data_IF_896260119383
#
_entry.id   IF_896260119383
#
_cell.length_a   1.000
_cell.length_b   1.000
_cell.length_c   1.000
_cell.angle_alpha   90.00
_cell.angle_beta   90.00
_cell.angle_gamma   90.00
#
_symmetry.space_group_name_H-M   'P 1'
#
loop_
_entity.id
_entity.type
_entity.pdbx_description
1 polymer ?
#
# COMPACT_ATOMS: atom_id res chain seq x y z
N UNK A 1 37.46 -66.54 49.78
CA UNK A 1 37.48 -64.91 50.62
C UNK A 1 36.47 -64.22 49.63
N UNK A 2 35.39 -63.65 50.43
CA UNK A 2 33.97 -63.03 50.04
C UNK A 2 34.53 -61.50 50.63
N UNK A 3 34.39 -60.71 49.09
CA UNK A 3 34.28 -59.26 49.62
C UNK A 3 33.00 -58.77 49.76
N UNK A 4 32.76 -58.23 50.52
CA UNK A 4 31.54 -57.59 51.26
C UNK A 4 31.93 -55.80 50.45
N UNK A 5 30.33 -55.57 49.49
CA UNK A 5 30.18 -54.61 49.40
C UNK A 5 29.00 -53.45 50.42
N UNK A 6 29.44 -52.44 50.81
CA UNK A 6 28.65 -51.68 51.63
C UNK A 6 28.04 -50.47 50.75
N UNK A 7 26.68 -50.94 50.31
CA UNK A 7 26.02 -49.82 49.87
C UNK A 7 25.48 -48.69 50.84
N UNK A 8 26.14 -47.72 50.79
CA UNK A 8 25.96 -46.22 51.59
C UNK A 8 24.59 -45.79 50.94
N UNK A 9 23.49 -45.76 51.57
CA UNK A 9 22.51 -45.08 51.09
C UNK A 9 22.39 -43.58 51.97
N UNK A 10 22.63 -42.70 51.29
CA UNK A 10 22.09 -41.49 51.93
C UNK A 10 20.75 -40.86 51.51
N UNK A 11 20.53 -40.50 52.79
CA UNK A 11 18.48 -39.81 52.14
C UNK A 11 18.90 -38.56 51.59
N UNK A 12 17.85 -38.31 50.64
CA UNK A 12 18.03 -37.42 49.78
C UNK A 12 16.49 -36.78 50.97
N UNK A 13 17.03 -36.01 51.61
CA UNK A 13 15.88 -34.78 52.20
C UNK A 13 14.82 -34.06 51.34
N UNK A 14 13.82 -33.98 50.58
CA UNK A 14 13.14 -33.85 49.68
C UNK A 14 12.66 -32.33 50.55
N UNK A 15 13.51 -31.10 50.04
CA UNK A 15 12.90 -29.81 50.91
C UNK A 15 11.38 -29.41 49.92
N UNK A 16 10.33 -29.27 50.38
CA UNK A 16 9.05 -29.09 49.78
C UNK A 16 9.31 -27.43 49.83
N UNK A 17 9.85 -26.63 48.57
CA UNK A 17 9.99 -25.80 48.08
C UNK A 17 8.46 -25.57 47.79
N UNK A 18 7.55 -24.42 48.19
CA UNK A 18 6.57 -23.53 47.66
C UNK A 18 6.60 -23.52 47.03
N UNK A 19 6.35 -24.01 45.82
CA UNK A 19 6.03 -23.15 44.25
C UNK A 19 4.96 -22.14 44.75
N UNK A 20 5.68 -21.13 44.48
CA UNK A 20 4.60 -19.91 44.16
C UNK A 20 4.46 -19.75 42.73
N UNK A 21 3.21 -20.64 42.28
CA UNK A 21 3.07 -20.59 40.60
C UNK A 21 3.03 -19.63 40.33
N UNK A 22 4.28 -18.54 39.94
CA UNK A 22 3.91 -17.62 39.05
C UNK A 22 3.35 -17.86 37.94
N UNK A 23 2.11 -17.38 37.67
CA UNK A 23 1.88 -18.03 36.29
C UNK A 23 2.55 -17.20 35.26
N UNK A 24 2.99 -17.37 34.48
CA UNK A 24 3.84 -17.57 33.10
C UNK A 24 2.24 -17.19 32.77
N UNK A 25 2.13 -15.49 31.97
CA UNK A 25 1.22 -15.53 31.42
C UNK A 25 1.35 -16.72 30.51
N UNK A 26 0.38 -17.34 29.98
CA UNK A 26 0.34 -18.25 28.44
C UNK A 26 0.70 -17.20 27.42
N UNK A 27 1.68 -17.54 26.94
CA UNK A 27 1.99 -16.73 25.61
C UNK A 27 0.52 -17.30 24.59
N UNK A 28 -0.56 -16.65 24.25
CA UNK A 28 -1.78 -17.30 23.45
C UNK A 28 -1.19 -17.05 22.40
N UNK A 29 -0.12 -18.56 21.77
CA UNK A 29 0.16 -19.22 20.62
C UNK A 29 -0.45 -17.90 19.90
N UNK A 30 0.35 -17.01 19.06
CA UNK A 30 -0.25 -16.09 17.59
C UNK A 30 -1.34 -17.34 16.83
N UNK A 31 -2.61 -17.21 16.81
CA UNK A 31 -3.41 -17.78 16.00
C UNK A 31 -2.72 -17.57 14.58
N UNK A 32 -1.53 -16.52 13.90
CA UNK A 32 -1.36 -15.90 12.89
C UNK A 32 -1.70 -16.43 11.83
N UNK A 33 -1.18 -17.88 12.09
CA UNK A 33 -0.82 -19.14 10.98
C UNK A 33 -1.58 -19.91 10.85
N UNK A 34 -3.07 -19.75 11.76
CA UNK A 34 -4.24 -21.05 12.01
C UNK A 34 -4.77 -20.88 10.34
N UNK A 35 -4.66 -21.61 9.76
CA UNK A 35 -5.85 -21.04 8.41
C UNK A 35 -6.80 -22.13 8.54
N UNK A 36 -6.94 -22.88 9.65
CA UNK A 36 -7.60 -24.15 9.84
C UNK A 36 -9.04 -24.07 9.87
N UNK A 37 -9.48 -22.54 9.85
CA UNK A 37 -11.27 -21.94 9.87
C UNK A 37 -11.27 -21.47 8.63
N UNK A 38 -10.39 -21.13 7.94
CA UNK A 38 -10.63 -20.49 6.62
C UNK A 38 -10.67 -21.31 5.73
N UNK A 39 -11.87 -20.46 4.66
CA UNK A 39 -12.48 -21.24 3.75
C UNK A 39 -11.48 -21.23 1.98
N UNK A 40 -10.67 -20.48 2.28
CA UNK A 40 -9.25 -20.10 1.37
C UNK A 40 -8.04 -21.26 1.23
N UNK A 41 -8.27 -22.34 2.16
CA UNK A 41 -7.06 -22.72 2.50
C UNK A 41 -6.53 -23.83 0.86
N UNK A 42 -7.66 -24.17 0.21
CA UNK A 42 -6.97 -24.80 -0.94
C UNK A 42 -6.77 -24.21 -1.75
N UNK A 43 -7.04 -23.05 -1.91
CA UNK A 43 -6.15 -21.74 -3.18
C UNK A 43 -5.36 -20.91 -2.23
N UNK A 44 -4.54 -21.50 -1.30
CA UNK A 44 -3.14 -20.70 -0.99
C UNK A 44 -4.05 -18.97 -0.71
N UNK A 45 -4.97 -19.06 0.22
CA UNK A 45 -5.10 -17.20 0.56
C UNK A 45 -6.29 -16.84 -0.62
N UNK A 46 -5.93 -17.11 -1.98
CA UNK A 46 -6.80 -16.64 -3.39
C UNK A 46 -7.78 -17.02 -3.41
N UNK A 47 -8.83 -15.60 -3.69
CA UNK A 47 -10.10 -15.57 -3.45
C UNK A 47 -10.65 -14.63 -4.93
N UNK A 48 -11.16 -15.17 -6.19
CA UNK A 48 -12.12 -14.17 -7.02
C UNK A 48 -13.12 -13.79 -6.77
N UNK A 49 -13.12 -12.47 -6.36
CA UNK A 49 -14.36 -11.94 -5.66
C UNK A 49 -14.96 -11.33 -6.95
N UNK A 50 -16.55 -11.83 -7.55
CA UNK A 50 -17.54 -11.33 -7.80
C UNK A 50 -17.70 -9.83 -7.74
N UNK A 51 -17.59 -8.70 -8.56
CA UNK A 51 -18.06 -7.49 -8.75
C UNK A 51 -19.42 -6.97 -9.49
N UNK A 52 -19.77 -6.07 -9.53
CA UNK A 52 -20.68 -5.78 -10.41
C UNK A 52 -20.78 -4.20 -10.77
N UNK A 53 -20.89 -3.70 -12.46
CA UNK A 53 -20.45 -2.64 -12.53
C UNK A 53 -21.79 -2.45 -13.85
N UNK A 54 -21.62 -1.34 -13.95
CA UNK A 54 -22.32 -0.65 -15.16
C UNK A 54 -22.29 -1.43 -16.61
N UNK A 55 -21.33 -1.94 -17.06
CA UNK A 55 -20.80 -3.13 -17.85
C UNK A 55 -21.37 -4.81 -17.92
N UNK A 56 -21.59 -5.01 -16.70
CA UNK A 56 -21.73 -6.50 -16.14
C UNK A 56 -21.16 -7.14 -14.90
N UNK A 57 -21.35 -8.16 -14.72
CA UNK A 57 -20.40 -8.82 -14.08
C UNK A 57 -18.70 -9.16 -14.02
N UNK A 58 -18.26 -9.07 -13.00
CA UNK A 58 -16.17 -9.56 -13.60
C UNK A 58 -15.68 -9.85 -12.20
N UNK A 59 -14.78 -10.53 -12.17
CA UNK A 59 -13.86 -10.84 -11.07
C UNK A 59 -12.77 -10.20 -10.78
N UNK A 60 -12.65 -9.56 -9.43
CA UNK A 60 -11.49 -9.59 -8.95
C UNK A 60 -10.75 -10.19 -8.39
N UNK A 61 -8.97 -10.13 -8.58
CA UNK A 61 -8.27 -11.40 -7.67
C UNK A 61 -8.28 -11.06 -6.35
N UNK A 62 -7.81 -11.18 -5.26
CA UNK A 62 -7.49 -11.32 -3.99
C UNK A 62 -6.65 -11.87 -3.27
N UNK A 63 -5.94 -11.97 -2.57
CA UNK A 63 -4.79 -13.05 -1.61
C UNK A 63 -4.59 -12.64 -0.27
N UNK A 64 -5.54 -13.43 0.74
CA UNK A 64 -4.86 -13.34 1.96
C UNK A 64 -4.33 -14.05 2.50
N UNK A 65 -2.90 -13.20 3.40
CA UNK A 65 -1.99 -14.02 4.08
C UNK A 65 -2.56 -13.51 5.51
N UNK A 66 -2.18 -14.39 6.34
CA UNK A 66 -2.09 -14.26 8.29
C UNK A 66 -3.56 -14.56 8.58
N UNK A 67 -3.84 -14.15 10.03
CA UNK A 67 -5.05 -14.64 10.74
C UNK A 67 -5.29 -13.54 11.79
N UNK A 68 -5.98 -12.72 11.85
CA UNK A 68 -6.04 -11.19 12.87
C UNK A 68 -7.27 -10.98 13.02
N UNK A 69 -8.19 -10.87 14.00
CA UNK A 69 -9.24 -10.73 14.39
C UNK A 69 -9.26 -9.57 13.96
N UNK A 70 -8.67 -8.18 14.60
CA UNK A 70 -8.88 -7.06 14.45
C UNK A 70 -7.51 -5.82 13.66
N UNK A 71 -6.80 -6.84 13.02
CA UNK A 71 -5.82 -5.86 12.32
C UNK A 71 -5.89 -6.88 10.98
N UNK A 72 -6.74 -5.93 10.11
CA UNK A 72 -6.62 -6.43 8.67
C UNK A 72 -6.68 -5.45 7.75
N UNK A 73 -5.88 -5.57 6.51
CA UNK A 73 -5.63 -4.71 5.77
C UNK A 73 -5.77 -4.86 4.57
N UNK A 74 -6.26 -3.97 3.62
CA UNK A 74 -6.34 -4.47 2.34
C UNK A 74 -5.70 -3.47 1.34
N UNK A 75 -4.93 -3.90 0.72
CA UNK A 75 -3.58 -3.40 -0.01
C UNK A 75 -4.06 -2.68 -1.12
N UNK A 76 -4.35 -1.72 -1.64
CA UNK A 76 -5.01 -0.85 -2.89
C UNK A 76 -3.43 -0.38 -3.59
N UNK A 77 -3.05 -0.97 -5.30
CA UNK A 77 -1.69 -0.50 -5.56
C UNK A 77 -2.38 0.36 -6.09
N UNK A 78 -1.27 1.04 -7.02
CA UNK A 78 -0.78 2.51 -7.73
C UNK A 78 -1.25 1.87 -9.05
N UNK A 79 -0.74 2.75 -10.06
CA UNK A 79 -0.83 3.07 -11.42
C UNK A 79 -2.03 4.54 -11.56
N UNK A 80 -3.62 4.36 -12.37
CA UNK A 80 -4.13 3.03 -12.00
C UNK A 80 -3.47 2.00 -13.15
N UNK A 81 -4.14 0.38 -13.09
CA UNK A 81 -3.80 -0.25 -13.55
C UNK A 81 -2.31 -0.87 -13.71
N UNK A 82 -1.88 -0.64 -12.50
CA UNK A 82 -0.10 -1.47 -11.53
C UNK A 82 -0.81 -2.73 -11.63
N UNK A 83 -0.24 -3.47 -11.53
CA UNK A 83 -0.13 -4.96 -10.18
C UNK A 83 0.29 -4.71 -8.18
N UNK A 84 -0.47 -6.10 -7.52
CA UNK A 84 -0.40 -5.84 -6.53
C UNK A 84 1.47 -6.06 -6.04
N UNK A 85 2.23 -7.02 -7.31
CA UNK A 85 3.16 -7.69 -6.84
C UNK A 85 4.65 -6.78 -6.72
N UNK A 86 4.20 -5.13 -6.44
CA UNK A 86 5.37 -4.27 -6.09
C UNK A 86 4.95 -3.92 -4.26
N UNK A 87 3.77 -4.40 -3.91
CA UNK A 87 3.53 -4.20 -2.29
C UNK A 87 3.88 -5.76 -2.04
N UNK A 88 4.79 -6.27 -2.47
CA UNK A 88 5.07 -8.01 -1.89
C UNK A 88 5.94 -7.31 -0.72
N UNK A 89 6.70 -6.47 -0.92
CA UNK A 89 7.65 -5.87 0.43
C UNK A 89 6.93 -6.23 1.68
N UNK A 90 5.48 -6.44 1.76
CA UNK A 90 4.46 -6.49 3.09
C UNK A 90 5.04 -7.74 3.72
N UNK A 91 5.50 -8.47 2.65
CA UNK A 91 5.57 -10.18 3.68
C UNK A 91 6.95 -10.19 4.12
N UNK A 92 7.73 -8.86 4.27
CA UNK A 92 8.66 -9.39 5.32
C UNK A 92 8.49 -8.58 6.69
N UNK A 93 7.40 -8.03 6.32
CA UNK A 93 7.28 -7.16 7.96
C UNK A 93 5.85 -7.39 8.68
N UNK A 94 4.47 -7.59 7.97
CA UNK A 94 3.46 -7.68 8.39
C UNK A 94 3.53 -9.13 9.23
N UNK A 95 3.91 -10.33 8.89
CA UNK A 95 3.57 -11.56 9.26
C UNK A 95 4.77 -11.68 10.79
N UNK A 96 5.29 -10.76 10.70
CA UNK A 96 6.22 -10.63 12.91
C UNK A 96 5.34 -9.57 13.25
N UNK A 97 4.82 -8.52 12.85
CA UNK A 97 3.51 -8.13 13.65
C UNK A 97 2.44 -8.56 13.45
N UNK A 98 1.97 -9.90 13.29
CA UNK A 98 1.00 -10.34 13.38
C UNK A 98 -0.75 -9.58 12.88
N UNK A 99 0.06 -8.98 11.33
CA UNK A 99 -1.25 -8.06 10.65
C UNK A 99 -1.38 -8.90 9.57
N UNK A 100 -2.65 -9.39 9.10
CA UNK A 100 -3.54 -9.73 8.51
C UNK A 100 -3.27 -9.13 7.47
N UNK A 101 -3.29 -9.40 5.59
CA UNK A 101 -3.52 -8.67 5.12
C UNK A 101 -4.16 -9.43 3.34
N UNK A 102 -4.25 -8.18 2.54
CA UNK A 102 -4.86 -8.62 1.31
C UNK A 102 -4.33 -8.06 0.33
N UNK A 103 -3.85 -8.26 -1.16
CA UNK A 103 -3.46 -7.95 -2.07
C UNK A 103 -4.56 -8.38 -2.67
N UNK A 104 -5.10 -7.11 -3.63
CA UNK A 104 -5.71 -7.00 -4.57
C UNK A 104 -5.62 -6.46 -6.20
N UNK A 105 -5.61 -7.12 -7.05
CA UNK A 105 -5.81 -6.70 -8.37
C UNK A 105 -6.71 -5.72 -8.51
N UNK A 106 -7.06 -4.91 -8.70
CA UNK A 106 -8.09 -4.03 -8.99
C UNK A 106 -8.82 -4.44 -10.46
N UNK A 107 -9.98 -4.55 -10.99
CA UNK A 107 -10.18 -4.60 -12.40
C UNK A 107 -9.47 -3.82 -13.47
N UNK A 108 -8.99 -4.57 -14.39
CA UNK A 108 -8.12 -4.69 -15.51
C UNK A 108 -6.48 -4.35 -15.08
N UNK A 109 -6.41 -5.14 -14.06
CA UNK A 109 -5.00 -5.30 -13.46
C UNK A 109 -4.72 -6.87 -13.35
N UNK A 110 -3.76 -7.31 -13.81
CA UNK A 110 -3.05 -8.57 -14.33
C UNK A 110 -3.75 -10.04 -13.21
N UNK A 111 -4.17 -10.26 -12.62
CA UNK A 111 -4.90 -11.78 -12.16
C UNK A 111 -6.51 -11.71 -12.30
N UNK A 112 -7.03 -10.16 -12.28
CA UNK A 112 -8.09 -9.57 -12.43
C UNK A 112 -8.63 -9.77 -13.90
N UNK A 113 -10.06 -10.14 -14.06
CA UNK A 113 -10.98 -9.40 -15.54
C UNK A 113 -10.65 -8.01 -15.87
N UNK A 114 -9.98 -8.42 -17.32
CA UNK A 114 -9.72 -6.87 -18.02
C UNK A 114 -10.84 -6.87 -19.51
N UNK A 115 -11.71 -6.35 -18.97
CA UNK A 115 -12.71 -5.95 -20.24
C UNK A 115 -12.52 -4.83 -20.82
N UNK A 116 -11.56 -4.18 -20.65
CA UNK A 116 -10.95 -2.80 -21.70
C UNK A 116 -11.68 -1.87 -21.93
N UNK A 117 -13.07 -1.66 -20.97
CA UNK A 117 -13.31 -0.58 -21.30
C UNK A 117 -13.49 0.48 -20.54
N UNK A 118 -12.80 1.50 -21.45
CA UNK A 118 -13.11 3.07 -21.19
C UNK A 118 -13.82 3.67 -20.03
N UNK A 119 -15.09 3.40 -20.25
CA UNK A 119 -16.23 3.78 -19.52
C UNK A 119 -16.25 3.43 -17.97
N UNK A 120 -15.53 1.85 -17.94
CA UNK A 120 -15.51 1.77 -16.31
C UNK A 120 -14.23 2.39 -16.05
N UNK A 121 -13.19 3.27 -16.44
CA UNK A 121 -12.45 3.87 -15.86
C UNK A 121 -12.66 5.51 -15.08
N UNK A 122 -13.11 4.71 -14.26
CA UNK A 122 -13.85 6.68 -13.19
C UNK A 122 -13.01 6.05 -11.44
N UNK A 123 -12.90 7.38 -11.00
CA UNK A 123 -12.46 7.05 -9.42
C UNK A 123 -13.86 6.51 -8.55
N UNK A 124 -14.94 6.92 -9.27
CA UNK A 124 -16.38 6.71 -8.35
C UNK A 124 -16.29 5.05 -8.60
N UNK A 125 -16.39 4.48 -9.37
CA UNK A 125 -16.30 3.15 -9.99
C UNK A 125 -15.30 2.31 -9.35
N UNK A 126 -13.86 2.32 -9.22
CA UNK A 126 -13.37 2.18 -8.65
C UNK A 126 -13.48 1.84 -7.16
N UNK A 127 -13.91 3.21 -6.15
CA UNK A 127 -14.23 3.05 -5.14
C UNK A 127 -15.81 2.25 -4.51
N UNK A 128 -16.59 2.24 -5.81
CA UNK A 128 -17.47 1.51 -5.07
C UNK A 128 -17.24 -0.53 -5.39
N UNK A 129 -16.27 -0.84 -6.27
CA UNK A 129 -15.43 -1.94 -6.69
C UNK A 129 -14.60 -2.13 -5.22
N UNK A 130 -14.09 -1.24 -4.35
CA UNK A 130 -13.42 -1.38 -2.91
C UNK A 130 -14.29 -1.99 -2.02
N UNK A 131 -15.55 -1.38 -1.99
CA UNK A 131 -16.70 -1.24 -1.18
C UNK A 131 -17.25 -2.76 -1.28
N UNK A 132 -17.26 -3.24 -2.68
CA UNK A 132 -17.35 -4.83 -2.99
C UNK A 132 -16.70 -5.70 -2.58
N UNK A 133 -15.31 -5.62 -3.11
CA UNK A 133 -13.88 -6.34 -2.68
C UNK A 133 -14.91 -6.84 -0.94
N UNK A 134 -14.26 -5.41 0.08
CA UNK A 134 -14.61 -4.88 1.15
C UNK A 134 -15.75 -5.98 2.04
N UNK A 135 -16.68 -5.97 1.36
CA UNK A 135 -18.01 -6.62 1.53
C UNK A 135 -17.51 -8.35 1.70
N UNK A 136 -17.23 -8.86 0.38
CA UNK A 136 -16.95 -9.80 0.18
C UNK A 136 -16.03 -10.87 1.36
N UNK A 137 -14.98 -9.81 1.11
CA UNK A 137 -14.04 -10.05 2.48
C UNK A 137 -14.13 -10.05 3.64
N UNK A 138 -15.49 -10.04 3.89
CA UNK A 138 -16.09 -10.01 5.78
C UNK A 138 -15.07 -8.69 6.15
N UNK A 139 -14.68 -7.00 5.50
CA UNK A 139 -13.70 -6.34 6.40
C UNK A 139 -14.87 -5.64 6.84
N UNK A 140 -14.63 -4.94 8.02
CA UNK A 140 -15.70 -4.20 8.73
C UNK A 140 -15.24 -2.84 9.82
N UNK A 141 -15.61 -2.14 10.42
CA UNK A 141 -15.02 -0.96 11.35
C UNK A 141 -14.16 -1.58 12.48
N UNK A 142 -14.43 -2.77 12.92
CA UNK A 142 -13.86 -3.35 13.96
C UNK A 142 -12.46 -4.15 13.85
N UNK A 143 -12.24 -4.45 12.39
CA UNK A 143 -10.58 -4.72 11.88
C UNK A 143 -10.56 -4.36 10.74
N UNK A 144 -11.17 -3.32 10.24
CA UNK A 144 -10.21 -3.33 8.26
C UNK A 144 -10.13 -1.76 8.59
N UNK A 145 -8.51 -1.91 7.84
CA UNK A 145 -7.40 -0.84 7.53
C UNK A 145 -7.58 -1.12 5.91
N UNK A 146 -7.46 0.21 5.14
CA UNK A 146 -7.51 0.65 3.98
C UNK A 146 -6.28 1.08 3.50
N UNK A 147 -5.11 0.21 3.08
CA UNK A 147 -3.92 1.31 2.78
C UNK A 147 -3.61 1.16 1.32
N UNK A 148 -3.27 2.58 0.87
CA UNK A 148 -3.24 3.13 -0.76
C UNK A 148 -2.09 3.70 -0.83
N UNK A 149 -1.66 3.16 -2.17
CA UNK A 149 -0.07 3.75 -2.39
C UNK A 149 -0.44 4.10 -3.69
N UNK A 150 0.25 5.76 -4.02
CA UNK A 150 -0.17 6.57 -5.29
C UNK A 150 -1.37 6.72 -5.61
N UNK A 151 -2.02 6.27 -6.78
CA UNK A 151 -3.40 6.11 -7.64
C UNK A 151 -4.28 5.40 -6.14
N UNK A 152 -3.47 4.23 -5.87
CA UNK A 152 -4.47 3.76 -4.47
C UNK A 152 -4.89 4.73 -3.52
N UNK A 153 -4.01 5.63 -3.12
CA UNK A 153 -4.30 6.82 -2.21
C UNK A 153 -5.32 7.57 -2.70
N UNK A 154 -5.20 7.95 -3.63
CA UNK A 154 -6.80 8.48 -4.35
C UNK A 154 -7.86 8.13 -4.07
N UNK A 155 -8.04 6.73 -4.48
CA UNK A 155 -8.96 5.38 -3.84
C UNK A 155 -9.21 5.47 -2.29
N UNK A 156 -8.13 5.42 -1.41
CA UNK A 156 -8.22 5.56 -0.13
C UNK A 156 -9.04 7.23 0.63
N UNK A 157 -8.77 8.11 0.12
CA UNK A 157 -9.47 9.15 0.33
C UNK A 157 -10.48 9.50 0.13
N UNK A 158 -10.90 8.95 -1.29
CA UNK A 158 -12.36 8.59 -1.84
C UNK A 158 -13.24 7.97 -1.15
N UNK A 159 -12.77 6.59 -1.29
CA UNK A 159 -13.67 6.19 -0.48
C UNK A 159 -13.67 6.22 0.75
N UNK A 160 -12.60 6.83 1.85
CA UNK A 160 -12.73 7.37 3.13
C UNK A 160 -14.01 8.79 3.39
N UNK A 161 -14.10 9.46 2.33
CA UNK A 161 -15.35 10.46 1.93
C UNK A 161 -16.87 9.56 1.97
N UNK A 162 -16.77 8.55 1.31
CA UNK A 162 -18.20 8.15 0.91
C UNK A 162 -18.23 7.19 2.02
N UNK A 163 -17.56 6.34 2.63
CA UNK A 163 -17.21 4.93 3.73
C UNK A 163 -16.73 4.81 4.49
N UNK A 164 -16.28 6.08 5.25
CA UNK A 164 -15.19 5.67 6.47
C UNK A 164 -15.74 5.07 7.72
N UNK A 165 -17.08 5.06 7.56
CA UNK A 165 -17.60 4.24 8.90
C UNK A 165 -17.69 3.01 8.82
N UNK A 166 -17.01 2.54 7.76
CA UNK A 166 -16.18 0.99 7.40
C UNK A 166 -15.01 0.48 8.27
N UNK A 167 -14.61 2.09 7.81
CA UNK A 167 -12.84 1.89 8.66
C UNK A 167 -12.62 1.82 9.77
N UNK A 168 -11.40 0.75 10.58
CA UNK A 168 -10.92 1.41 11.31
C UNK A 168 -9.98 2.20 11.26
N UNK A 169 -9.26 2.08 10.41
CA UNK A 169 -7.98 2.78 10.21
C UNK A 169 -7.67 2.90 8.40
N UNK A 170 -6.90 4.14 8.01
CA UNK A 170 -6.69 5.09 7.02
C UNK A 170 -5.39 5.07 6.59
N UNK A 171 -4.56 4.41 5.44
CA UNK A 171 -3.00 5.21 5.08
C UNK A 171 -2.97 5.49 3.67
N UNK A 172 -2.59 6.75 3.65
CA UNK A 172 -2.25 6.95 2.43
C UNK A 172 -0.72 7.27 1.74
N UNK A 173 -0.64 6.98 1.09
CA UNK A 173 0.90 6.83 0.80
C UNK A 173 1.48 7.32 -0.27
N UNK A 174 1.91 8.19 -0.45
CA UNK A 174 3.09 8.70 -1.73
C UNK A 174 1.69 9.42 -2.44
N UNK A 175 0.99 9.93 -2.14
CA UNK A 175 -0.19 10.55 -3.05
C UNK A 175 -0.94 11.84 -2.03
N UNK A 176 -0.71 12.73 -3.16
CA UNK A 176 -1.51 14.09 -3.14
C UNK A 176 -2.69 14.01 -3.14
N UNK A 177 -3.54 15.27 -2.28
CA UNK A 177 -5.33 15.31 -2.49
C UNK A 177 -5.36 15.99 -3.62
N UNK A 178 -4.62 16.74 -4.66
CA UNK A 178 -4.68 17.39 -5.41
C UNK A 178 -3.75 17.46 -7.10
N UNK A 179 -4.40 16.70 -8.21
CA UNK A 179 -3.25 16.32 -9.13
C UNK A 179 -2.97 17.65 -9.78
N UNK A 180 -3.98 18.89 -9.69
CA UNK A 180 -2.97 20.12 -10.26
C UNK A 180 -1.98 20.21 -9.57
N UNK A 181 -1.85 20.45 -8.26
CA UNK A 181 -0.26 20.26 -7.64
C UNK A 181 0.29 19.80 -7.01
N UNK A 182 0.00 18.29 -7.68
CA UNK A 182 1.01 17.71 -8.25
C UNK A 182 1.92 18.13 -9.68
N UNK A 183 1.32 18.19 -10.64
CA UNK A 183 1.33 18.61 -11.94
C UNK A 183 2.13 19.93 -11.48
N UNK A 184 2.19 20.91 -10.67
CA UNK A 184 2.84 21.91 -10.31
C UNK A 184 4.43 21.43 -9.73
N UNK A 185 4.19 20.85 -8.83
CA UNK A 185 5.38 20.44 -8.36
C UNK A 185 6.28 19.89 -9.05
N UNK A 186 5.65 18.71 -9.89
CA UNK A 186 6.45 18.03 -10.77
C UNK A 186 7.42 19.10 -12.06
N UNK A 187 6.79 20.00 -12.37
CA UNK A 187 7.23 21.16 -13.46
C UNK A 187 8.11 22.20 -12.77
N UNK A 188 8.09 22.61 -11.37
CA UNK A 188 8.43 24.05 -10.73
C UNK A 188 9.49 23.57 -9.83
N UNK A 189 9.45 21.97 -9.59
CA UNK A 189 10.37 21.77 -7.76
C UNK A 189 11.37 20.56 -8.97
N UNK A 190 10.56 19.66 -9.11
CA UNK A 190 11.29 18.25 -9.65
C UNK A 190 11.94 18.22 -11.31
N UNK A 191 11.50 19.32 -12.10
CA UNK A 191 11.82 19.14 -13.72
C UNK A 191 12.83 20.09 -13.79
N UNK A 192 12.99 21.26 -12.95
CA UNK A 192 14.77 21.74 -12.56
C UNK A 192 15.44 21.09 -12.07
N UNK A 193 15.32 20.16 -11.47
CA UNK A 193 16.61 19.37 -11.19
C UNK A 193 17.56 18.10 -12.06
N UNK A 194 16.35 18.04 -13.12
CA UNK A 194 17.18 17.11 -14.43
C UNK A 194 17.78 18.42 -14.85
N UNK A 195 18.87 17.43 -15.63
CA UNK A 195 19.87 18.08 -16.59
C UNK A 195 18.97 18.78 -17.69
N UNK A 196 19.59 20.50 -18.08
CA UNK A 196 19.28 20.80 -18.78
C UNK A 196 18.33 20.82 -19.85
N UNK A 197 19.37 19.74 -20.71
CA UNK A 197 19.19 19.81 -21.91
C UNK A 197 18.21 18.42 -22.11
N UNK A 198 18.38 17.32 -21.23
CA UNK A 198 17.02 16.60 -20.88
C UNK A 198 15.89 16.95 -20.53
N UNK A 199 16.01 18.60 -19.66
CA UNK A 199 14.38 18.81 -19.49
C UNK A 199 13.71 19.81 -21.14
N UNK A 200 14.92 19.96 -21.55
CA UNK A 200 14.77 21.14 -22.81
C UNK A 200 13.85 19.81 -23.98
N UNK A 201 14.59 18.91 -23.81
CA UNK A 201 13.97 17.83 -25.23
C UNK A 201 12.30 17.67 -24.40
N UNK A 202 12.50 16.98 -23.40
CA UNK A 202 11.33 16.54 -22.38
C UNK A 202 10.00 17.61 -22.95
N UNK A 203 10.54 18.71 -22.76
CA UNK A 203 9.47 20.26 -22.73
C UNK A 203 8.69 20.58 -24.12
N UNK A 204 10.06 20.10 -24.96
CA UNK A 204 10.02 20.18 -26.50
C UNK A 204 8.87 19.14 -27.14
N UNK A 205 8.71 17.66 -26.83
CA UNK A 205 8.14 16.87 -27.06
C UNK A 205 6.71 17.72 -26.49
N UNK A 206 6.54 17.82 -25.14
CA UNK A 206 5.16 18.42 -24.37
C UNK A 206 4.46 19.45 -25.38
N UNK A 207 5.06 20.13 -25.60
CA UNK A 207 4.84 21.41 -26.54
C UNK A 207 3.91 20.63 -28.04
N UNK A 208 4.48 19.58 -28.08
CA UNK A 208 3.65 19.33 -29.45
C UNK A 208 3.07 18.09 -29.49
N UNK A 209 2.81 17.83 -28.11
CA UNK A 209 2.05 16.72 -27.56
C UNK A 209 2.15 15.28 -27.80
N UNK A 210 3.50 15.40 -27.95
CA UNK A 210 4.25 13.95 -28.47
C UNK A 210 4.53 13.12 -27.80
N UNK A 211 3.74 12.58 -26.63
CA UNK A 211 3.95 12.01 -25.59
C UNK A 211 3.66 10.46 -26.07
N UNK A 212 3.41 10.10 -27.24
CA UNK A 212 3.68 8.44 -27.84
C UNK A 212 4.87 8.24 -28.40
N UNK A 213 6.02 9.53 -28.42
CA UNK A 213 7.23 9.23 -28.59
C UNK A 213 8.45 8.64 -28.06
N UNK A 214 9.06 7.58 -28.18
CA UNK A 214 9.51 6.56 -27.15
C UNK A 214 10.76 6.96 -26.68
N UNK A 215 11.09 8.30 -27.12
CA UNK A 215 12.39 9.03 -26.53
C UNK A 215 11.93 9.81 -24.79
N UNK A 216 10.79 10.14 -25.12
CA UNK A 216 9.44 10.71 -24.42
C UNK A 216 9.78 9.97 -23.14
N UNK A 217 9.37 8.62 -23.36
CA UNK A 217 9.41 7.80 -22.14
C UNK A 217 10.96 7.28 -21.53
N UNK A 218 11.94 7.26 -22.73
CA UNK A 218 13.07 6.93 -22.50
C UNK A 218 14.00 7.94 -21.38
N UNK A 219 13.52 9.40 -22.11
CA UNK A 219 14.35 10.26 -20.88
C UNK A 219 14.16 10.50 -20.09
N UNK A 220 11.89 10.32 -19.68
CA UNK A 220 12.34 10.55 -18.13
C UNK A 220 12.20 9.13 -17.22
N UNK A 221 12.10 7.78 -17.69
CA UNK A 221 12.43 6.46 -17.03
C UNK A 221 13.87 6.93 -16.98
N UNK A 222 14.70 6.96 -17.45
CA UNK A 222 16.45 7.31 -17.78
C UNK A 222 16.77 7.95 -16.38
N UNK A 223 16.26 9.36 -16.33
CA UNK A 223 16.81 10.41 -15.60
C UNK A 223 15.86 10.73 -14.62
N UNK A 224 14.95 10.42 -14.60
CA UNK A 224 13.66 11.00 -13.37
C UNK A 224 13.48 9.42 -12.61
N UNK A 225 13.30 8.33 -12.74
CA UNK A 225 12.64 7.35 -12.05
C UNK A 225 13.68 6.79 -10.97
N UNK A 226 15.09 6.89 -11.27
CA UNK A 226 15.98 6.55 -10.04
C UNK A 226 16.11 7.33 -9.10
N UNK A 227 15.57 8.59 -9.30
CA UNK A 227 15.59 9.37 -8.39
C UNK A 227 14.12 9.84 -7.31
N UNK A 228 13.45 9.74 -8.09
CA UNK A 228 12.37 10.03 -7.54
C UNK A 228 10.74 9.11 -7.37
N UNK A 229 11.18 7.74 -8.39
CA UNK A 229 10.42 6.65 -8.00
C UNK A 229 10.70 5.60 -7.02
N UNK A 230 12.23 5.49 -7.73
CA UNK A 230 12.72 4.12 -6.73
C UNK A 230 14.25 4.65 -7.01
N UNK A 231 14.77 4.96 -5.46
CA UNK A 231 16.11 5.57 -5.62
C UNK A 231 17.27 4.35 -5.60
N UNK A 232 17.37 3.78 -6.45
CA UNK A 232 18.46 3.02 -7.04
C UNK A 232 18.49 2.72 -8.51
N UNK A 233 19.50 2.30 -8.94
CA UNK A 233 20.02 1.99 -10.75
C UNK A 233 19.14 1.31 -11.24
N UNK A 234 18.89 1.65 -12.56
CA UNK A 234 16.94 0.59 -12.96
C UNK A 234 17.61 -0.82 -13.19
N UNK A 235 18.88 -1.32 -12.83
CA UNK A 235 19.03 -2.18 -13.21
C UNK A 235 19.24 -3.34 -11.88
N UNK A 236 19.52 -2.69 -10.77
CA UNK A 236 19.01 -3.17 -9.30
C UNK A 236 17.62 -3.27 -8.91
N UNK A 237 16.77 -2.77 -9.49
CA UNK A 237 15.15 -2.63 -8.81
C UNK A 237 14.83 -4.19 -8.53
N UNK A 238 14.26 -3.99 -7.56
CA UNK A 238 13.58 -5.26 -7.00
C UNK A 238 12.70 -6.01 -8.31
N UNK A 239 13.06 -7.43 -8.40
CA UNK A 239 12.13 -8.05 -9.51
C UNK A 239 10.56 -8.11 -8.82
N UNK A 240 9.68 -7.81 -7.98
CA UNK A 240 8.24 -7.60 -7.47
C UNK A 240 7.91 -5.90 -8.32
N UNK A 241 8.84 -4.94 -8.05
CA UNK A 241 8.74 -3.56 -8.66
C UNK A 241 8.72 -3.94 -10.18
N UNK A 242 9.82 -5.00 -11.14
CA UNK A 242 10.26 -4.76 -12.16
C UNK A 242 8.82 -5.54 -13.12
N UNK A 243 8.31 -6.63 -11.87
CA UNK A 243 7.09 -7.63 -12.39
C UNK A 243 5.55 -6.86 -12.65
N UNK A 244 5.63 -5.69 -11.22
CA UNK A 244 4.47 -4.93 -11.86
C UNK A 244 4.55 -3.72 -12.59
N UNK A 245 5.96 -3.54 -12.86
CA UNK A 245 5.58 -2.73 -14.30
C UNK A 245 5.54 -2.98 -15.52
N UNK A 246 6.16 -4.44 -15.64
CA UNK A 246 5.64 -5.30 -17.26
C UNK A 246 4.51 -5.57 -17.00
N UNK A 247 3.80 -6.19 -15.80
CA UNK A 247 2.28 -6.28 -16.12
C UNK A 247 1.51 -5.44 -16.21
N UNK A 248 1.39 -4.07 -16.10
CA UNK A 248 0.55 -2.68 -15.84
C UNK A 248 -0.19 -2.51 -17.01
N UNK A 249 -0.88 -2.68 -16.76
CA UNK A 249 -2.36 -1.87 -17.92
C UNK A 249 -2.24 -0.85 -18.34
N UNK A 250 -1.36 -0.93 -19.54
CA UNK A 250 -0.70 0.42 -20.68
C UNK A 250 -2.18 1.33 -20.91
N UNK A 251 -2.71 0.74 -21.24
CA UNK A 251 -4.16 1.74 -21.78
C UNK A 251 -4.78 2.70 -21.01
N UNK A 252 -5.13 1.43 -19.56
CA UNK A 252 -5.69 2.18 -18.70
C UNK A 252 -4.88 2.78 -18.00
N UNK A 253 -3.24 3.02 -17.59
CA UNK A 253 -2.60 3.82 -16.93
C UNK A 253 -2.56 5.36 -18.02
N UNK A 254 -2.38 5.53 -19.28
CA UNK A 254 -1.97 6.36 -20.05
C UNK A 254 -3.40 7.33 -20.20
N UNK A 255 -4.32 6.21 -20.15
CA UNK A 255 -6.25 7.56 -20.05
C UNK A 255 -6.40 7.74 -19.09
N UNK A 256 -5.83 7.19 -17.78
CA UNK A 256 -6.15 8.03 -16.31
C UNK A 256 -4.87 8.70 -15.96
N UNK A 257 -4.06 8.60 -16.19
CA UNK A 257 -2.93 9.31 -15.41
C UNK A 257 -2.07 10.13 -16.40
N UNK A 258 -1.60 9.83 -17.52
CA UNK A 258 -0.88 10.02 -18.76
C UNK A 258 0.41 8.75 -18.70
N UNK A 259 1.51 9.24 -19.62
CA UNK A 259 2.32 8.31 -19.96
C UNK A 259 3.37 8.12 -19.03
N UNK A 260 3.33 8.79 -18.35
CA UNK A 260 4.37 8.31 -17.05
C UNK A 260 4.25 9.51 -15.50
N UNK A 261 5.31 9.15 -14.71
CA UNK A 261 5.34 9.72 -13.35
C UNK A 261 5.61 11.29 -13.28
N UNK A 262 6.28 11.77 -14.02
CA UNK A 262 6.54 12.82 -14.44
C UNK A 262 5.20 14.16 -14.38
N UNK A 263 4.22 14.49 -13.37
CA UNK A 263 3.04 14.72 -13.62
C UNK A 263 2.33 13.94 -14.44
N UNK A 264 0.72 14.75 -14.37
CA UNK A 264 -0.47 14.22 -15.35
C UNK A 264 -0.51 15.03 -16.62
N UNK A 265 -0.41 14.64 -17.67
CA UNK A 265 -0.25 15.53 -19.27
C UNK A 265 -1.31 15.44 -20.13
N UNK A 266 -1.43 16.11 -21.02
CA UNK A 266 -2.69 15.73 -21.97
C UNK A 266 -3.89 16.18 -21.48
N UNK A 267 -4.67 15.10 -22.19
CA UNK A 267 -6.38 14.77 -21.64
C UNK A 267 -6.51 13.71 -20.52
N UNK A 268 -5.96 13.26 -20.03
CA UNK A 268 -5.42 12.38 -18.59
C UNK A 268 -6.66 12.73 -17.73
N UNK A 269 -7.93 11.30 -17.41
CA UNK A 269 -8.91 12.17 -16.68
C UNK A 269 -8.54 12.10 -15.48
N UNK A 270 -7.89 11.96 -14.63
CA UNK A 270 -7.33 12.56 -13.11
C UNK A 270 -6.53 14.11 -13.27
N UNK A 271 -6.58 14.90 -15.01
CA UNK A 271 -5.94 15.80 -14.61
C UNK A 271 -6.40 16.93 -13.64
N UNK A 272 -7.79 16.98 -13.60
CA UNK A 272 -8.69 18.24 -13.15
C UNK A 272 -8.82 17.33 -11.08
N UNK A 273 -8.34 16.28 -11.06
CA UNK A 273 -8.89 15.52 -9.77
C UNK A 273 -7.65 16.13 -8.22
N UNK A 274 -9.50 16.84 -7.61
CA UNK A 274 -8.72 18.16 -6.42
C UNK A 274 -9.88 17.49 -5.74
N UNK A 275 -9.74 17.24 -4.21
CA UNK A 275 -10.29 17.33 -2.80
C UNK A 275 -9.87 17.65 -1.89
N UNK A 276 -9.02 18.55 -1.93
CA UNK A 276 -8.69 19.09 -0.77
C UNK A 276 -9.60 19.99 0.20
N UNK A 277 -10.53 20.46 -0.22
CA UNK A 277 -11.55 21.03 0.61
C UNK A 277 -12.28 20.25 1.67
N UNK A 278 -12.04 18.64 0.62
CA UNK A 278 -12.83 17.88 1.68
C UNK A 278 -12.27 16.71 2.65
N UNK A 279 -10.98 17.18 2.94
CA UNK A 279 -10.14 16.24 3.64
C UNK A 279 -9.99 16.60 5.51
N UNK A 280 -10.98 17.70 5.35
CA UNK A 280 -12.00 18.13 6.59
C UNK A 280 -12.91 17.07 7.08
N UNK A 281 -13.50 16.21 6.25
CA UNK A 281 -15.11 15.43 6.37
C UNK A 281 -14.17 14.43 6.99
N UNK A 282 -13.02 13.46 6.84
CA UNK A 282 -12.30 12.31 6.91
C UNK A 282 -12.13 12.37 9.08
N UNK A 283 -12.92 11.89 9.58
CA UNK A 283 -12.64 11.78 10.73
C UNK A 283 -11.93 10.26 11.38
N UNK A 284 -11.73 9.47 10.72
CA UNK A 284 -11.35 8.37 10.75
C UNK A 284 -9.69 8.34 11.14
N UNK A 285 -9.12 7.39 12.04
CA UNK A 285 -7.66 7.69 11.72
C UNK A 285 -6.86 7.86 11.24
N UNK A 286 -5.99 8.34 10.88
CA UNK A 286 -5.26 8.82 9.16
C UNK A 286 -3.94 8.62 9.25
N UNK A 287 -3.29 7.67 8.55
CA UNK A 287 -1.57 8.04 8.47
C UNK A 287 -1.30 8.63 7.00
N UNK A 288 -0.71 9.62 6.27
CA UNK A 288 -0.26 10.21 5.68
C UNK A 288 1.26 9.66 5.66
N UNK A 289 1.82 9.51 4.53
CA UNK A 289 3.62 8.72 4.25
C UNK A 289 3.65 9.97 3.45
N UNK A 290 4.77 10.18 2.97
CA UNK A 290 5.75 10.90 2.38
C UNK A 290 7.44 10.88 1.97
N UNK A 291 7.70 10.42 0.73
CA UNK A 291 9.44 10.83 1.08
C UNK A 291 10.03 11.72 0.57
N UNK A 292 10.97 11.87 0.88
CA UNK A 292 11.65 13.11 1.24
C UNK A 292 11.93 12.99 -0.64
N UNK A 293 12.19 12.64 -1.34
CA UNK A 293 12.67 12.06 -2.60
C UNK A 293 11.57 11.65 -3.64
N UNK A 294 10.28 12.03 -3.33
CA UNK A 294 9.20 11.10 -4.20
C UNK A 294 9.08 12.15 -5.60
N UNK A 295 8.10 11.70 -6.00
CA UNK A 295 7.42 12.54 -6.99
C UNK A 295 6.35 12.98 -6.30
N UNK A 296 5.76 12.57 -5.55
CA UNK A 296 4.40 13.81 -4.87
C UNK A 296 5.53 14.62 -3.45
N UNK A 297 4.40 15.53 -3.90
CA UNK A 297 5.09 17.10 -2.43
C UNK A 297 4.85 16.41 -1.12
N UNK A 298 5.95 16.18 -0.27
CA UNK A 298 6.34 15.61 1.26
C UNK A 298 5.22 16.60 2.33
N UNK A 299 5.56 18.02 2.03
CA UNK A 299 5.10 19.25 2.30
C UNK A 299 3.36 18.89 2.33
N UNK A 300 2.98 18.73 1.35
CA UNK A 300 1.40 18.22 0.84
C UNK A 300 1.28 17.16 1.89
N UNK A 301 1.63 16.28 1.54
CA UNK A 301 1.51 15.25 2.65
C UNK A 301 1.64 15.35 3.57
N UNK A 302 2.27 15.67 4.32
CA UNK A 302 2.30 16.55 5.82
C UNK A 302 0.88 17.79 5.96
N UNK A 303 0.46 18.38 4.98
CA UNK A 303 -0.51 19.11 5.19
C UNK A 303 -1.94 18.28 5.17
N UNK A 304 -1.67 17.15 4.12
CA UNK A 304 -2.99 16.20 4.47
C UNK A 304 -3.46 15.32 6.00
N UNK A 305 -2.38 15.45 6.47
CA UNK A 305 -2.51 15.36 7.80
C UNK A 305 -3.10 16.37 8.45
N UNK A 306 -2.59 17.07 8.10
CA UNK A 306 -3.18 18.45 9.32
C UNK A 306 -4.56 18.58 9.00
N UNK A 307 -4.89 18.72 7.88
CA UNK A 307 -6.34 18.84 7.41
C UNK A 307 -7.63 17.96 7.56
N UNK A 308 -6.94 16.45 7.75
CA UNK A 308 -8.04 15.78 8.09
C UNK A 308 -8.22 15.64 9.72
N UNK A 309 -9.59 15.13 10.66
CA UNK A 309 -9.69 15.54 11.93
C UNK A 309 -8.58 14.24 12.90
N UNK A 310 -8.25 13.97 12.62
CA UNK A 310 -7.51 12.85 13.16
C UNK A 310 -5.95 12.10 12.21
N UNK A 311 -5.34 13.31 11.88
CA UNK A 311 -4.07 12.67 11.13
C UNK A 311 -2.95 12.66 11.78
N UNK A 312 -1.93 11.64 11.13
CA UNK A 312 -0.41 11.61 11.79
C UNK A 312 0.31 11.39 10.41
N UNK A 313 1.13 12.08 10.75
CA UNK A 313 1.90 12.32 9.05
C UNK A 313 3.74 11.36 9.41
N UNK A 314 3.98 10.51 8.57
CA UNK A 314 5.05 9.88 8.34
C UNK A 314 6.13 10.32 7.49
N UNK A 315 7.35 10.62 7.89
CA UNK A 315 8.43 11.23 7.20
C UNK A 315 9.39 10.35 6.33
N UNK A 316 9.45 9.50 5.28
CA UNK A 316 10.60 8.94 5.35
C UNK A 316 11.64 9.78 4.41
N UNK A 317 13.02 9.79 5.30
CA UNK A 317 13.80 10.32 4.80
C UNK A 317 15.14 10.27 3.66
N UNK A 318 14.74 9.27 3.61
CA UNK A 318 15.29 8.45 2.13
C UNK A 318 14.50 8.23 1.26
N UNK A 319 13.48 8.06 1.20
CA UNK A 319 12.14 7.39 0.52
C UNK A 319 11.86 8.48 -0.54
N UNK A 320 11.70 7.71 -1.77
CA UNK A 320 11.10 8.16 -2.86
C UNK A 320 9.62 8.01 -2.96
N UNK A 321 9.42 7.93 -4.15
CA UNK A 321 7.66 6.88 -4.09
C UNK A 321 7.77 5.69 -4.24
N UNK A 322 8.25 4.89 -4.02
CA UNK A 322 8.15 3.58 -3.53
C UNK A 322 8.95 3.57 -1.92
N UNK A 323 8.61 3.93 -0.99
CA UNK A 323 9.42 4.54 0.22
C UNK A 323 9.83 2.68 0.93
N UNK A 324 8.43 2.13 0.25
CA UNK A 324 8.91 0.41 1.24
C UNK A 324 9.91 -0.25 0.61
N UNK A 325 10.68 0.35 -0.50
CA UNK A 325 11.94 0.01 -0.55
C UNK A 325 13.19 0.69 -0.33
N UNK A 326 12.95 2.10 -0.32
CA UNK A 326 14.60 2.32 -0.18
C UNK A 326 14.55 3.38 0.92
N UNK A 327 13.18 3.29 2.23
CA UNK A 327 13.35 3.60 2.88
C UNK A 327 12.37 2.72 4.11
N UNK A 328 12.47 1.67 4.20
CA UNK A 328 12.00 0.33 4.08
C UNK A 328 11.55 0.32 5.43
N UNK A 329 12.59 0.78 6.53
CA UNK A 329 12.56 0.24 7.78
C UNK A 329 11.77 1.61 8.26
N UNK A 330 11.87 2.86 8.02
CA UNK A 330 11.15 4.12 8.52
C UNK A 330 9.47 3.71 7.94
N UNK A 331 9.47 3.30 7.00
CA UNK A 331 8.10 2.96 6.33
C UNK A 331 7.46 1.59 6.96
N UNK A 332 7.92 0.91 7.17
CA UNK A 332 7.01 -0.66 7.73
C UNK A 332 6.94 -0.25 9.81
N UNK A 333 7.97 0.25 10.42
CA UNK A 333 7.69 0.49 11.89
C UNK A 333 6.71 1.85 11.77
N UNK A 334 6.54 2.51 11.17
CA UNK A 334 5.67 3.65 10.77
C UNK A 334 4.26 3.09 10.99
N UNK A 335 3.68 2.26 9.45
CA UNK A 335 2.78 1.65 9.72
C UNK A 335 2.35 0.87 11.08
N UNK A 336 3.37 0.24 11.08
CA UNK A 336 3.06 -1.26 12.05
C UNK A 336 2.32 -0.21 12.89
N UNK A 337 3.64 0.54 13.42
CA UNK A 337 2.91 1.46 14.74
C UNK A 337 1.57 1.98 14.77
N UNK A 338 1.22 3.16 13.51
CA UNK A 338 -0.21 3.20 13.71
C UNK A 338 -1.10 2.22 13.62
N UNK A 339 -0.92 1.08 12.91
CA UNK A 339 -1.74 0.17 13.01
C UNK A 339 -2.33 0.09 14.64
N UNK A 340 -0.80 -0.39 15.37
CA UNK A 340 -1.51 -1.27 16.84
C UNK A 340 -1.97 -0.13 17.51
N UNK A 341 -1.08 1.17 17.26
CA UNK A 341 -2.26 2.47 17.70
C UNK A 341 -3.12 2.45 18.34
N UNK A 342 -4.12 2.37 16.34
CA UNK A 342 -5.52 2.49 16.48
C UNK A 342 -5.70 1.28 17.18
N UNK A 343 -5.44 0.15 16.99
CA UNK A 343 -6.03 -0.81 17.44
C UNK A 343 -5.89 -1.24 18.89
N UNK A 344 -4.84 -0.51 19.70
CA UNK A 344 -5.23 -0.29 21.33
C UNK A 344 -5.82 0.72 21.20
N UNK A 345 -6.89 1.50 20.59
CA UNK A 345 -7.03 2.77 21.55
C UNK A 345 -6.19 4.09 21.45
N UNK A 346 -4.39 3.91 21.37
CA UNK A 346 -3.95 4.91 21.52
C UNK A 346 -3.71 6.51 20.59
N UNK A 347 -4.28 6.04 19.53
CA UNK A 347 -3.93 6.83 18.72
C UNK A 347 -4.91 8.43 18.83
#
# INVERSE_FOLDING_TARGET
MKKLIYIFIVPILFNNCNENSVKNPTSLKSNYLDYSKRDDILSGGVKMVPIKTSAGKFNVWTKRIGNNPTMKVLLLHGGPGATHEYLEAFDSYFPNAEIEYYYYDQLESYYSDQPNDSTLWTVERYVDEVEQVRTALGLNKDNFYLYGSSWGGILCMEYALKYQNNLKGLIISNMMASIPEYVDYANNVLGPQLDSAVLAEIREMESKEDYSNPRYNELIVSNYYPEHVLRMPLEDWPDPVNRAFANMSQGLYVTMQGPSEFGVVGDAKLKNWDIKDQLKNISVPTLSIGGKYDTMDPEHMKWIASEVQNGRFLYCEKGSHLCMYDDQKTFFDGIIKFIKDVDDEKF
#
